data_IF_263742278550
#
_entry.id   IF_263742278550
#
_cell.length_a   1.000
_cell.length_b   1.000
_cell.length_c   1.000
_cell.angle_alpha   90.00
_cell.angle_beta   90.00
_cell.angle_gamma   90.00
#
_symmetry.space_group_name_H-M   'P 1'
#
loop_
_entity.id
_entity.type
_entity.pdbx_description
1 polymer ?
#
# COMPACT_ATOMS: atom_id res chain seq x y z
N UNK A 1 17.58 0.86 -10.91
CA UNK A 1 18.28 0.97 -9.79
C UNK A 1 17.53 1.31 -8.33
N UNK A 2 17.23 0.73 -7.30
CA UNK A 2 16.33 0.93 -6.29
C UNK A 2 16.66 2.40 -5.40
N UNK A 3 16.13 3.24 -5.09
CA UNK A 3 16.10 4.35 -5.05
C UNK A 3 15.85 4.64 -3.39
N UNK A 4 15.05 3.56 -2.70
CA UNK A 4 14.43 3.62 -1.73
C UNK A 4 13.21 2.47 -1.32
N UNK A 5 13.27 2.07 -0.01
CA UNK A 5 12.46 1.36 0.48
C UNK A 5 11.55 1.48 1.27
N UNK A 6 10.34 1.35 1.73
CA UNK A 6 9.55 1.01 2.75
C UNK A 6 9.26 0.08 2.96
N UNK A 7 9.05 -0.16 4.33
CA UNK A 7 8.66 -1.47 5.12
C UNK A 7 7.66 -1.14 6.24
N UNK A 8 6.25 -2.47 6.60
CA UNK A 8 5.52 -1.86 7.62
C UNK A 8 4.87 -3.34 7.56
N UNK A 9 4.16 -3.08 9.15
CA UNK A 9 3.88 -4.13 9.91
C UNK A 9 2.63 -3.96 10.24
N UNK A 10 1.68 -4.06 10.12
CA UNK A 10 0.35 -4.35 10.01
C UNK A 10 -0.45 -5.31 11.50
N UNK A 11 -0.73 -4.87 12.61
CA UNK A 11 -1.71 -6.45 13.49
C UNK A 11 -3.36 -6.23 13.03
N UNK A 12 -3.31 -7.34 13.10
CA UNK A 12 -4.87 -7.55 12.64
C UNK A 12 -5.83 -7.07 13.89
N UNK A 13 -5.35 -7.08 14.74
CA UNK A 13 -6.29 -6.16 15.84
C UNK A 13 -6.73 -4.86 15.14
N UNK A 14 -5.63 -4.16 14.57
CA UNK A 14 -5.90 -2.54 13.78
C UNK A 14 -6.51 -2.70 13.20
N UNK A 15 -7.11 -3.64 12.50
CA UNK A 15 -7.81 -4.07 11.06
C UNK A 15 -9.51 -4.52 11.86
N UNK A 16 -9.02 -5.11 13.00
CA UNK A 16 -10.52 -5.59 13.12
C UNK A 16 -11.04 -4.07 13.84
N UNK A 17 -10.36 -3.14 14.49
CA UNK A 17 -10.71 -1.71 14.98
C UNK A 17 -11.34 -1.18 14.01
N UNK A 18 -10.45 -1.10 12.80
CA UNK A 18 -11.15 -0.21 11.67
C UNK A 18 -12.53 -1.08 10.97
N UNK A 19 -12.37 -1.84 10.64
CA UNK A 19 -13.97 -2.77 10.84
C UNK A 19 -14.93 -2.13 11.33
N UNK A 20 -14.66 -2.06 12.79
CA UNK A 20 -15.76 -1.62 13.68
C UNK A 20 -16.53 -0.56 13.06
N UNK A 21 -15.46 0.41 12.70
CA UNK A 21 -16.00 2.29 12.36
C UNK A 21 -16.67 2.06 11.31
N UNK A 22 -16.57 1.08 10.55
CA UNK A 22 -17.59 0.87 9.37
C UNK A 22 -17.29 1.52 8.10
N UNK A 23 -17.95 1.14 6.89
CA UNK A 23 -18.10 1.39 5.33
C UNK A 23 -17.11 3.11 5.14
N UNK A 24 -17.51 3.69 5.69
CA UNK A 24 -16.98 5.32 5.55
C UNK A 24 -16.01 5.31 5.87
N UNK A 25 -15.31 4.54 7.22
CA UNK A 25 -14.02 5.13 7.80
C UNK A 25 -13.02 4.39 7.03
N UNK A 26 -13.45 2.88 6.22
CA UNK A 26 -12.85 1.96 5.20
C UNK A 26 -12.45 2.91 3.93
N UNK A 27 -13.34 3.59 3.48
CA UNK A 27 -13.53 4.41 2.16
C UNK A 27 -12.35 5.51 2.30
N UNK A 28 -11.94 5.98 3.74
CA UNK A 28 -11.05 6.69 3.41
C UNK A 28 -9.48 6.33 3.13
N UNK A 29 -9.61 5.06 3.78
CA UNK A 29 -8.29 4.18 3.56
C UNK A 29 -8.17 3.58 2.70
N UNK A 30 -9.12 2.89 2.23
CA UNK A 30 -8.96 1.63 0.72
C UNK A 30 -9.71 2.37 -0.50
N UNK A 31 -9.29 1.80 -1.57
CA UNK A 31 -10.07 2.41 -3.01
C UNK A 31 -11.37 0.87 -3.29
N UNK A 32 -12.41 1.35 -3.74
CA UNK A 32 -13.34 0.59 -3.77
C UNK A 32 -13.01 -0.81 -4.59
N UNK A 33 -11.51 -0.53 -5.63
CA UNK A 33 -11.10 -1.99 -5.99
C UNK A 33 -10.43 -2.61 -5.26
N UNK A 34 -9.67 -1.78 -3.50
CA UNK A 34 -9.02 -2.87 -3.15
C UNK A 34 -9.86 -3.38 -1.96
N UNK A 35 -11.73 -2.84 -1.43
CA UNK A 35 -12.59 -3.53 -0.96
C UNK A 35 -13.01 -4.67 -1.59
N UNK A 36 -13.21 -4.36 -2.81
CA UNK A 36 -13.60 -6.26 -3.31
C UNK A 36 -12.49 -7.12 -3.58
N UNK A 37 -11.03 -6.60 -3.64
CA UNK A 37 -10.25 -7.78 -3.65
C UNK A 37 -9.91 -8.30 -1.95
N UNK A 38 -10.01 -7.17 -1.46
CA UNK A 38 -9.87 -7.93 -0.35
C UNK A 38 -11.21 -8.50 0.77
N UNK A 39 -12.37 -7.96 0.68
CA UNK A 39 -14.05 -8.59 1.04
C UNK A 39 -13.31 -7.89 2.58
N UNK A 40 -14.06 -8.51 3.54
CA UNK A 40 -13.77 -8.33 4.83
C UNK A 40 -12.60 -9.03 5.45
N UNK A 41 -11.68 -9.41 4.82
CA UNK A 41 -10.55 -10.46 5.41
C UNK A 41 -10.12 -9.44 6.50
N UNK A 42 -9.38 -9.72 7.48
CA UNK A 42 -8.55 -8.75 8.22
C UNK A 42 -7.24 -8.87 8.06
N UNK A 43 -6.71 -10.55 7.16
CA UNK A 43 -5.58 -10.50 6.81
C UNK A 43 -5.60 -9.70 5.73
N UNK A 44 -6.53 -9.74 4.81
CA UNK A 44 -6.12 -9.38 3.13
C UNK A 44 -6.21 -7.75 3.62
N UNK A 45 -6.85 -6.91 4.48
CA UNK A 45 -6.86 -5.71 4.67
C UNK A 45 -5.81 -5.05 5.13
N UNK A 46 -5.22 -6.25 6.47
CA UNK A 46 -3.98 -5.45 6.65
C UNK A 46 -2.79 -5.47 5.63
N UNK A 47 -2.62 -6.50 4.78
CA UNK A 47 -1.79 -6.25 3.75
C UNK A 47 -2.06 -5.60 3.13
N UNK A 48 -2.82 -4.85 2.58
CA UNK A 48 -3.28 -3.98 1.43
C UNK A 48 -2.56 -2.53 2.61
N UNK A 49 -3.32 -2.19 3.63
CA UNK A 49 -3.09 -0.84 4.58
C UNK A 49 -1.33 -0.84 4.39
N UNK A 50 -0.26 -2.16 4.96
CA UNK A 50 1.04 -2.34 5.33
C UNK A 50 1.59 -1.67 3.75
N UNK A 51 0.97 -2.47 3.13
CA UNK A 51 2.16 -2.30 1.37
C UNK A 51 1.73 -0.77 1.41
N UNK A 52 0.31 -0.01 1.30
CA UNK A 52 0.33 1.47 1.36
C UNK A 52 1.03 2.29 1.98
N UNK A 53 1.04 2.18 3.48
CA UNK A 53 1.89 2.55 4.43
C UNK A 53 3.29 1.58 4.22
N UNK A 54 4.08 1.19 3.63
CA UNK A 54 4.70 0.73 3.21
C UNK A 54 5.52 1.57 1.80
N UNK A 55 4.58 1.76 0.87
CA UNK A 55 4.85 2.86 -0.29
C UNK A 55 4.90 4.20 -0.07
N UNK A 56 4.14 5.06 1.17
CA UNK A 56 4.36 6.08 1.63
C UNK A 56 5.49 6.06 2.40
N UNK A 57 6.49 5.32 2.95
CA UNK A 57 7.69 5.34 3.29
C UNK A 57 8.77 5.24 2.41
N UNK A 58 8.40 4.89 1.05
CA UNK A 58 9.35 4.84 -0.16
C UNK A 58 9.09 6.27 -0.55
N UNK A 59 8.23 6.87 -0.78
CA UNK A 59 7.90 8.16 -1.64
C UNK A 59 7.63 9.24 -1.13
N UNK A 60 7.86 9.33 0.57
CA UNK A 60 7.61 10.68 1.10
C UNK A 60 8.71 10.54 1.74
N UNK A 61 9.09 12.17 2.37
CA UNK A 61 9.79 12.18 3.93
C UNK A 61 8.41 12.99 4.36
N UNK A 62 8.61 12.66 5.81
CA UNK A 62 7.67 12.41 7.38
C UNK A 62 6.77 13.96 7.24
N UNK A 63 7.14 14.72 6.22
CA UNK A 63 5.93 15.52 6.26
C UNK A 63 5.00 16.05 5.75
N UNK A 64 5.09 15.84 4.38
CA UNK A 64 4.21 15.35 3.17
C UNK A 64 3.03 14.47 2.83
N UNK A 65 2.10 14.45 3.53
CA UNK A 65 0.64 13.49 3.91
C UNK A 65 0.34 13.36 2.38
N UNK A 66 0.50 12.18 2.00
CA UNK A 66 -0.38 11.21 0.66
C UNK A 66 -1.75 10.72 1.15
N UNK A 67 -2.42 11.55 0.14
CA UNK A 67 -4.55 10.37 0.57
C UNK A 67 -3.87 9.46 0.02
N UNK A 68 -4.48 8.28 1.36
CA UNK A 68 -4.53 7.08 1.44
C UNK A 68 -5.19 6.43 0.07
N UNK A 69 -6.08 6.83 -0.62
CA UNK A 69 -6.76 6.03 -1.77
C UNK A 69 -5.71 6.89 -3.28
N UNK A 70 -4.71 7.30 -3.14
CA UNK A 70 -3.89 7.43 -4.59
C UNK A 70 -2.64 7.04 -4.97
N UNK A 71 -3.15 5.80 -3.75
CA UNK A 71 -1.97 4.45 -3.83
C UNK A 71 -2.82 3.37 -3.31
N UNK A 72 -2.93 2.25 -4.46
CA UNK A 72 -3.90 1.01 -4.64
C UNK A 72 -2.75 -0.01 -4.87
N UNK A 73 -3.35 -1.01 -4.07
CA UNK A 73 -2.42 -2.21 -3.95
C UNK A 73 -3.25 -3.52 -4.84
N UNK A 74 -3.22 -3.68 -5.75
CA UNK A 74 -4.06 -5.06 -6.71
C UNK A 74 -3.31 -6.43 -6.26
N UNK A 75 -4.26 -6.77 -5.35
CA UNK A 75 -4.23 -8.43 -4.75
C UNK A 75 -5.02 -9.57 -6.03
N UNK A 76 -4.89 -9.50 -7.20
CA UNK A 76 -5.97 -10.37 -7.50
C UNK A 76 -5.70 -11.50 -7.86
N UNK A 77 -6.73 -12.52 -7.32
CA UNK A 77 -6.37 -14.32 -7.25
C UNK A 77 -5.63 -14.49 -8.34
N UNK A 78 -4.56 -15.29 -7.55
CA UNK A 78 -3.08 -16.00 -8.86
C UNK A 78 -2.71 -15.42 -9.19
N UNK A 79 -2.40 -13.71 -9.05
CA UNK A 79 -1.40 -12.75 -9.52
C UNK A 79 -0.52 -12.34 -9.04
N UNK A 80 0.40 -11.76 -9.24
CA UNK A 80 2.06 -11.31 -8.35
C UNK A 80 0.76 -9.79 -7.77
N UNK A 81 1.29 -9.24 -6.38
CA UNK A 81 0.88 -8.07 -6.29
C UNK A 81 0.85 -6.99 -6.97
N UNK A 82 0.37 -5.58 -6.98
CA UNK A 82 0.89 -4.86 -7.57
C UNK A 82 0.64 -3.25 -7.51
N UNK A 83 1.43 -2.62 -7.54
CA UNK A 83 0.75 -1.28 -7.26
C UNK A 83 0.40 -0.16 -8.09
N UNK A 84 -0.39 0.45 -7.84
CA UNK A 84 -0.80 1.73 -8.96
C UNK A 84 -0.79 3.09 -7.80
N UNK A 85 -0.66 4.15 -8.75
CA UNK A 85 -0.57 5.33 -8.29
C UNK A 85 -1.16 6.35 -9.13
N UNK A 86 -2.04 7.50 -8.13
CA UNK A 86 -2.94 7.96 -8.67
C UNK A 86 -2.57 9.67 -8.02
N UNK A 87 -3.44 10.98 -8.73
CA UNK A 87 -3.26 12.37 -7.77
C UNK A 87 -1.55 12.44 -7.18
N UNK A 88 -1.90 12.76 -6.28
CA UNK A 88 -0.71 13.61 -5.17
C UNK A 88 0.48 11.83 -4.94
N UNK A 89 -0.01 11.18 -5.06
CA UNK A 89 0.94 9.97 -4.75
C UNK A 89 2.32 9.44 -6.31
N UNK A 90 1.18 9.93 -7.13
CA UNK A 90 1.71 9.83 -9.11
C UNK A 90 2.74 11.08 -9.00
N UNK A 91 2.53 12.35 -8.75
CA UNK A 91 3.18 13.28 -8.89
C UNK A 91 4.14 12.88 -7.94
N UNK A 92 4.07 12.60 -6.50
CA UNK A 92 5.56 12.89 -6.21
C UNK A 92 6.43 11.39 -6.38
N UNK A 93 5.90 10.64 -6.97
CA UNK A 93 6.97 9.25 -7.53
C UNK A 93 7.25 10.47 -8.96
N UNK A 94 6.77 10.73 -9.62
CA UNK A 94 7.40 11.71 -10.76
C UNK A 94 8.33 12.55 -10.26
N UNK A 95 8.32 13.38 -9.71
CA UNK A 95 9.10 14.77 -8.52
C UNK A 95 10.28 13.76 -8.21
N UNK A 96 10.13 12.78 -7.70
CA UNK A 96 11.27 11.74 -7.06
C UNK A 96 12.16 10.87 -8.34
N UNK A 97 11.73 11.38 -9.72
CA UNK A 97 12.04 10.29 -10.46
C UNK A 97 11.88 8.79 -10.21
N UNK A 98 10.69 8.29 -9.65
CA UNK A 98 10.52 6.76 -9.45
C UNK A 98 9.74 6.61 -10.61
N UNK A 99 10.06 5.75 -10.92
CA UNK A 99 9.49 4.79 -12.52
C UNK A 99 9.35 3.57 -12.44
N UNK A 100 9.19 2.96 -11.20
CA UNK A 100 9.65 1.05 -11.12
C UNK A 100 8.91 1.43 -9.66
N UNK A 101 7.71 0.16 -9.52
CA UNK A 101 7.21 0.47 -7.69
C UNK A 101 7.34 -1.39 -7.67
N UNK A 102 8.14 -1.84 -7.09
CA UNK A 102 7.74 -3.68 -6.66
C UNK A 102 7.30 -3.57 -5.06
N UNK A 103 6.24 -4.51 -5.32
CA UNK A 103 5.57 -5.15 -3.80
C UNK A 103 5.86 -6.35 -3.60
N UNK A 104 6.33 -6.41 -1.78
CA UNK A 104 6.23 -8.23 -1.77
C UNK A 104 4.95 -7.91 -0.32
N UNK A 105 4.72 -9.07 0.22
CA UNK A 105 3.25 -8.73 1.12
C UNK A 105 3.76 -10.49 1.90
N UNK A 106 3.75 -10.20 3.32
CA UNK A 106 3.87 -11.25 4.08
C UNK A 106 2.68 -11.30 5.27
N UNK A 107 2.41 -12.68 5.93
CA UNK A 107 1.81 -12.77 6.93
C UNK A 107 1.79 -13.51 8.02
N UNK A 108 1.57 -13.68 8.46
CA UNK A 108 1.30 -14.88 10.21
C UNK A 108 0.45 -14.60 10.46
N UNK A 109 0.30 -15.33 11.62
CA UNK A 109 -1.55 -15.52 12.43
C UNK A 109 -1.73 -14.17 13.04
N UNK A 110 -1.37 -13.87 13.24
CA UNK A 110 -1.28 -11.98 13.51
C UNK A 110 -1.07 -11.18 12.97
N UNK A 111 -0.44 -11.05 12.05
CA UNK A 111 -0.22 -9.37 12.04
C UNK A 111 0.25 -9.73 9.72
N UNK A 112 0.15 -8.54 9.38
CA UNK A 112 0.46 -8.79 7.92
C UNK A 112 1.44 -7.70 7.54
N UNK A 113 2.67 -8.26 6.81
CA UNK A 113 3.91 -6.94 6.40
C UNK A 113 4.12 -6.73 4.99
N UNK A 114 4.71 -6.03 4.70
CA UNK A 114 5.00 -5.63 3.22
C UNK A 114 5.99 -4.97 3.19
N UNK A 115 7.33 -5.09 2.35
CA UNK A 115 7.61 -4.26 1.67
C UNK A 115 7.83 -4.29 0.33
N UNK A 116 8.30 -2.45 0.06
CA UNK A 116 8.08 -1.60 -1.37
C UNK A 116 9.28 -1.44 -1.99
N UNK A 117 9.88 -1.22 -3.11
CA UNK A 117 10.89 -0.91 -3.51
C UNK A 117 10.28 -0.15 -4.42
N UNK A 118 11.27 0.91 -4.32
CA UNK A 118 11.12 2.24 -5.28
C UNK A 118 12.31 2.32 -5.98
N UNK A 119 12.58 2.27 -7.41
CA UNK A 119 13.43 2.11 -8.60
C UNK A 119 13.23 2.96 -9.63
N UNK A 120 14.74 3.22 -10.62
CA UNK A 120 14.74 4.53 -11.51
C UNK A 120 14.66 2.93 -12.54
N UNK A 121 13.86 2.04 -12.57
CA UNK A 121 14.49 1.30 -13.86
C UNK A 121 13.75 1.94 -14.97
N UNK A 122 14.66 0.99 -16.12
CA UNK A 122 14.48 2.25 -17.45
C UNK A 122 15.64 3.03 -17.85
N UNK A 123 15.94 3.47 -16.81
CA UNK A 123 17.22 4.25 -17.02
C UNK A 123 18.06 3.29 -17.10
N UNK A 124 18.24 1.95 -17.27
CA UNK A 124 19.45 1.28 -17.38
C UNK A 124 19.57 1.14 -18.88
#
# INVERSE_FOLDING_TARGET
>A
MPIAIGIDLVGYDEIAEALRRGDRYLRRIYTDEELDDCGASPRLLAACFAAKEATMKALSRTDQPIPWRSIELRMRHGAQPSLGLTGAAASLALARGVTGLSVSVTHTSQSAAAIVLASTEGMS
#
